data_IF_592027525199
#
_entry.id   IF_592027525199
#
_cell.length_a   1.000
_cell.length_b   1.000
_cell.length_c   1.000
_cell.angle_alpha   90.00
_cell.angle_beta   90.00
_cell.angle_gamma   90.00
#
_symmetry.space_group_name_H-M   'P 1'
#
loop_
_entity.id
_entity.type
_entity.pdbx_description
1 polymer ?
#
# COMPACT_ATOMS: atom_id res chain seq x y z
N UNK A 1 2.38 -11.19 -10.20
CA UNK A 1 2.30 -12.65 -9.90
C UNK A 1 1.12 -12.41 -8.68
N UNK A 2 -0.08 -12.64 -8.65
CA UNK A 2 -1.12 -11.94 -7.34
C UNK A 2 -0.84 -13.03 -5.91
N UNK A 3 -1.11 -12.37 -5.00
CA UNK A 3 -1.01 -12.50 -3.80
C UNK A 3 -2.15 -13.85 -3.22
N UNK A 4 -2.00 -14.73 -2.60
CA UNK A 4 -2.31 -15.43 -2.14
C UNK A 4 -3.05 -15.24 -0.96
N UNK A 5 -4.48 -15.69 -0.54
CA UNK A 5 -5.45 -15.74 0.38
C UNK A 5 -4.67 -15.35 1.88
N UNK A 6 -3.98 -16.70 1.74
CA UNK A 6 -3.25 -16.34 3.19
C UNK A 6 -2.19 -15.20 3.16
N UNK A 7 -1.45 -14.97 2.15
CA UNK A 7 -0.92 -13.50 1.92
C UNK A 7 -1.60 -12.19 2.61
N UNK A 8 -2.99 -12.24 1.88
CA UNK A 8 -3.92 -11.17 2.35
C UNK A 8 -4.45 -11.23 3.99
N UNK A 9 -4.79 -12.09 3.92
CA UNK A 9 -4.46 -12.49 5.64
C UNK A 9 -3.50 -12.01 6.75
N UNK A 10 -2.36 -12.60 6.12
CA UNK A 10 -1.02 -12.32 6.78
C UNK A 10 -1.25 -10.71 6.83
N UNK A 11 -1.18 -9.77 6.04
CA UNK A 11 -0.93 -8.45 5.84
C UNK A 11 -2.04 -7.46 6.25
N UNK A 12 -3.20 -8.24 6.48
CA UNK A 12 -4.32 -7.57 7.88
C UNK A 12 -3.99 -8.37 9.03
N UNK A 13 -2.95 -8.53 9.60
CA UNK A 13 -2.75 -8.88 11.05
C UNK A 13 -1.71 -7.59 11.53
N UNK A 14 -1.60 -7.67 10.26
CA UNK A 14 0.13 -6.05 10.87
C UNK A 14 -0.10 -4.75 11.24
N UNK A 15 0.31 -4.31 12.21
CA UNK A 15 -0.61 -3.27 12.64
C UNK A 15 0.65 -1.73 11.67
N UNK A 16 1.77 -2.47 11.21
CA UNK A 16 2.66 -1.54 10.38
C UNK A 16 3.42 -2.38 8.83
N UNK A 17 3.86 -1.88 8.10
CA UNK A 17 4.67 -2.06 7.12
C UNK A 17 5.57 -1.05 6.94
N UNK A 18 6.64 -1.75 5.96
CA UNK A 18 7.63 -0.75 5.50
C UNK A 18 7.79 -0.98 4.07
N UNK A 19 8.21 0.00 3.52
CA UNK A 19 8.06 0.49 1.78
C UNK A 19 9.59 0.75 1.88
N UNK A 20 9.86 0.32 0.94
CA UNK A 20 11.33 0.50 0.32
C UNK A 20 11.37 0.69 -1.63
N UNK A 21 12.10 1.96 -1.63
CA UNK A 21 11.88 2.22 -3.10
C UNK A 21 13.67 3.18 -3.60
N UNK A 22 13.77 3.62 -4.53
CA UNK A 22 14.87 4.02 -5.33
C UNK A 22 14.94 5.03 -4.32
N UNK A 23 15.06 5.79 -3.62
CA UNK A 23 14.91 7.05 -2.93
C UNK A 23 14.42 6.72 -1.42
N UNK A 24 14.09 6.08 -1.11
CA UNK A 24 13.44 5.84 0.49
C UNK A 24 13.75 4.34 0.55
N UNK A 25 14.72 4.72 1.56
CA UNK A 25 15.32 3.49 2.49
C UNK A 25 14.30 2.34 3.49
N UNK A 26 13.68 1.69 3.44
CA UNK A 26 12.69 0.90 4.31
C UNK A 26 11.93 1.60 5.62
N UNK A 27 11.67 2.75 5.20
CA UNK A 27 10.25 3.49 5.54
C UNK A 27 8.98 2.63 6.51
N UNK A 28 9.38 2.74 7.72
CA UNK A 28 7.66 2.08 8.53
C UNK A 28 6.94 3.23 8.54
N UNK A 29 5.57 2.33 7.64
CA UNK A 29 4.30 3.22 8.19
C UNK A 29 3.04 2.22 8.71
N UNK A 30 1.73 3.41 8.65
CA UNK A 30 0.41 2.44 9.69
C UNK A 30 0.16 1.78 8.45
N UNK A 31 -0.39 0.40 8.79
CA UNK A 31 -1.24 -0.63 8.24
C UNK A 31 -2.63 0.54 7.49
N UNK A 32 -2.78 1.12 8.49
CA UNK A 32 -4.12 2.45 8.38
C UNK A 32 -3.89 2.94 6.78
N UNK A 33 -3.07 2.95 6.18
CA UNK A 33 -2.46 3.80 5.00
C UNK A 33 -2.74 2.74 4.06
N UNK A 34 -2.71 2.05 4.09
CA UNK A 34 -2.60 0.64 2.88
C UNK A 34 -3.88 -0.11 2.93
N UNK A 35 -4.87 -0.18 1.94
CA UNK A 35 -5.89 -0.82 1.64
C UNK A 35 -6.20 -1.74 0.80
N UNK A 36 -6.41 -3.27 0.41
CA UNK A 36 -6.12 -4.43 -0.04
C UNK A 36 -7.49 -4.19 -1.05
N UNK A 37 -7.49 -3.71 -2.23
CA UNK A 37 -8.64 -3.88 -3.22
C UNK A 37 -9.26 -5.63 -3.04
N UNK A 38 -7.70 -5.84 -4.00
CA UNK A 38 -7.62 -7.24 -4.50
C UNK A 38 -6.78 -7.98 -4.10
N UNK A 39 -6.06 -9.49 -4.87
CA UNK A 39 -4.84 -9.54 -4.62
C UNK A 39 -3.82 -9.26 -5.40
N UNK A 40 -4.02 -8.73 -6.55
CA UNK A 40 -2.67 -7.72 -7.05
C UNK A 40 -2.53 -5.99 -6.83
N UNK A 41 -4.04 -5.55 -6.39
CA UNK A 41 -4.11 -4.08 -6.25
C UNK A 41 -4.17 -3.59 -5.10
N UNK A 42 -3.35 -2.76 -4.50
CA UNK A 42 -3.69 -1.96 -3.36
C UNK A 42 -3.96 -0.74 -3.32
N UNK A 43 -4.43 0.10 -2.61
CA UNK A 43 -4.69 1.39 -2.30
C UNK A 43 -3.83 1.81 -1.28
N UNK A 44 -2.77 3.00 -1.67
CA UNK A 44 -2.10 3.13 -0.59
C UNK A 44 -2.30 4.86 -0.26
N UNK A 45 -2.70 5.66 0.75
CA UNK A 45 -2.48 6.74 0.84
C UNK A 45 -0.85 7.32 1.39
N UNK A 46 0.09 8.29 0.40
CA UNK A 46 1.27 8.44 0.32
C UNK A 46 0.62 10.47 1.15
N UNK A 47 1.06 9.84 2.44
CA UNK A 47 1.10 11.78 3.21
C UNK A 47 2.62 12.17 3.27
N UNK A 48 3.40 11.29 3.04
CA UNK A 48 5.13 11.60 2.81
C UNK A 48 5.86 12.17 1.44
N UNK A 49 6.76 11.82 1.45
CA UNK A 49 7.72 11.94 -0.06
C UNK A 49 6.61 11.68 -1.67
N UNK A 50 6.52 12.34 -2.06
CA UNK A 50 5.92 11.92 -3.41
C UNK A 50 6.65 11.10 -4.24
N UNK A 51 5.78 9.59 -4.42
CA UNK A 51 6.61 8.80 -5.34
C UNK A 51 6.13 8.78 -6.41
N UNK A 52 7.06 8.46 -7.53
CA UNK A 52 6.91 8.91 -8.71
C UNK A 52 6.26 7.77 -9.72
N UNK A 53 5.60 7.77 -10.90
CA UNK A 53 4.64 7.27 -11.22
C UNK A 53 5.51 5.73 -12.12
N UNK A 54 5.16 4.63 -12.21
CA UNK A 54 5.73 3.22 -12.78
C UNK A 54 7.21 3.09 -12.16
N UNK A 55 7.21 3.52 -11.02
CA UNK A 55 8.01 3.20 -9.94
C UNK A 55 7.84 1.84 -9.38
N UNK A 56 8.96 1.25 -9.03
CA UNK A 56 8.87 0.06 -8.30
C UNK A 56 9.17 -0.17 -6.72
N UNK A 57 8.19 -0.16 -6.05
CA UNK A 57 8.44 -0.45 -4.88
C UNK A 57 8.08 -1.36 -3.66
N UNK A 58 9.12 -1.86 -3.00
CA UNK A 58 8.88 -3.10 -2.42
C UNK A 58 8.59 -2.93 -0.98
N UNK A 59 7.33 -3.90 -0.89
CA UNK A 59 6.72 -3.91 0.65
C UNK A 59 6.78 -4.80 1.49
N UNK A 60 7.03 -4.61 2.96
CA UNK A 60 8.00 -5.21 3.76
C UNK A 60 6.87 -5.73 4.98
N UNK A 61 6.32 -7.06 5.44
CA UNK A 61 5.89 -7.11 6.80
C UNK A 61 6.27 -8.21 7.33
N UNK A 62 6.73 -7.43 8.58
CA UNK A 62 7.65 -8.53 9.39
C UNK A 62 7.49 -9.04 10.38
N UNK A 63 5.71 -8.65 10.94
CA UNK A 63 5.67 -8.93 12.17
C UNK A 63 5.02 -10.40 12.19
N UNK A 64 5.79 -11.28 12.39
CA UNK A 64 5.75 -12.68 12.49
C UNK A 64 3.65 -13.34 13.27
N UNK A 65 3.21 -14.06 12.37
CA UNK A 65 2.20 -14.40 13.43
C UNK A 65 2.00 -16.07 13.58
N UNK A 66 0.58 -16.86 13.36
CA UNK A 66 0.58 -18.25 13.45
C UNK A 66 0.91 -18.90 12.31
N UNK A 67 1.21 -18.17 11.10
CA UNK A 67 0.76 -18.26 9.75
C UNK A 67 2.06 -17.91 8.78
N UNK A 68 2.93 -17.11 9.21
CA UNK A 68 3.93 -16.49 8.55
C UNK A 68 5.11 -15.71 9.68
N UNK A 69 6.17 -16.00 9.23
CA UNK A 69 7.25 -15.24 10.07
C UNK A 69 7.39 -13.56 9.42
N UNK A 70 7.61 -13.81 8.40
CA UNK A 70 7.70 -12.35 7.18
C UNK A 70 6.88 -12.85 6.09
N UNK A 71 6.51 -11.73 4.90
CA UNK A 71 6.28 -11.44 3.87
C UNK A 71 6.57 -10.28 2.86
N UNK A 72 7.32 -10.61 1.83
CA UNK A 72 7.92 -9.39 1.25
C UNK A 72 7.33 -8.90 -0.42
N UNK A 73 7.07 -8.16 -1.33
CA UNK A 73 6.50 -8.03 -2.52
C UNK A 73 6.89 -6.94 -2.96
N UNK A 74 7.53 -6.83 -4.31
CA UNK A 74 7.48 -5.43 -5.27
C UNK A 74 6.66 -5.33 -5.76
N UNK A 75 6.09 -4.17 -5.65
CA UNK A 75 4.69 -3.46 -6.49
C UNK A 75 5.08 -2.60 -7.44
N UNK A 76 4.42 -2.42 -8.78
CA UNK A 76 4.25 -1.05 -9.71
C UNK A 76 3.51 0.00 -8.91
N UNK A 77 4.13 1.45 -8.60
CA UNK A 77 3.34 2.73 -8.63
C UNK A 77 2.39 3.23 -9.63
N UNK A 78 1.30 3.07 -9.84
CA UNK A 78 0.02 4.39 -10.58
C UNK A 78 -0.85 5.06 -9.88
N UNK A 79 0.19 6.37 -9.92
CA UNK A 79 -0.80 7.63 -9.36
C UNK A 79 -1.81 7.48 -9.54
N UNK A 80 -3.45 7.57 -8.55
CA UNK A 80 -4.21 7.76 -8.82
C UNK A 80 -4.41 9.44 -8.90
N UNK A 81 -5.48 9.34 -9.99
CA UNK A 81 -5.53 10.85 -10.22
C UNK A 81 -7.08 11.54 -9.62
N UNK A 82 -6.36 12.50 -8.80
CA UNK A 82 -7.86 13.53 -7.61
C UNK A 82 -9.24 13.34 -8.44
N UNK A 83 -9.40 13.17 -9.71
CA UNK A 83 -11.20 13.66 -10.39
C UNK A 83 -11.52 12.44 -10.30
N UNK A 84 -10.99 11.29 -10.29
CA UNK A 84 -11.17 9.55 -10.84
C UNK A 84 -12.57 9.41 -10.01
N UNK A 85 -13.25 8.48 -10.38
CA UNK A 85 -13.79 7.83 -9.28
C UNK A 85 -13.21 6.69 -8.43
N UNK A 86 -11.91 6.10 -8.88
CA UNK A 86 -11.47 5.33 -7.69
C UNK A 86 -10.79 6.11 -6.83
N UNK A 87 -9.87 7.45 -6.64
CA UNK A 87 -9.99 8.10 -5.96
C UNK A 87 -10.87 8.30 -4.97
N UNK A 88 -12.19 8.86 -5.02
CA UNK A 88 -13.13 9.00 -4.54
C UNK A 88 -13.54 7.88 -3.24
N UNK A 89 -13.67 6.98 -3.88
CA UNK A 89 -13.86 5.51 -3.76
C UNK A 89 -13.11 5.31 -2.62
N UNK A 90 -11.79 5.26 -2.96
CA UNK A 90 -10.62 5.05 -2.01
C UNK A 90 -10.80 5.79 -0.61
N UNK A 91 -10.95 7.04 -0.65
CA UNK A 91 -11.29 7.97 0.11
C UNK A 91 -12.50 7.92 1.45
N UNK A 92 -13.56 7.28 0.42
CA UNK A 92 -14.57 6.61 1.66
C UNK A 92 -14.02 5.48 2.29
N UNK A 93 -13.14 4.43 1.64
CA UNK A 93 -12.88 3.75 2.41
C UNK A 93 -11.70 3.67 3.48
N UNK A 94 -11.14 5.25 3.19
CA UNK A 94 -10.12 5.65 4.45
C UNK A 94 -10.48 5.96 5.22
N UNK A 95 -12.06 6.68 5.03
CA UNK A 95 -12.50 7.24 6.12
C UNK A 95 -11.89 8.80 6.31
N UNK A 96 -10.81 9.11 5.39
CA UNK A 96 -10.41 10.41 5.29
C UNK A 96 -10.51 11.77 3.80
N UNK A 97 -10.27 12.86 4.99
CA UNK A 97 -10.72 13.99 3.67
C UNK A 97 -9.54 14.30 2.93
N UNK A 98 -9.97 14.52 1.41
CA UNK A 98 -9.22 14.21 0.58
C UNK A 98 -8.28 15.88 0.48
N UNK A 99 -8.00 16.67 1.45
CA UNK A 99 -7.57 17.81 1.51
C UNK A 99 -6.62 17.01 2.06
N UNK A 100 -6.25 16.47 3.20
CA UNK A 100 -5.34 15.82 4.06
C UNK A 100 -4.49 14.76 3.03
N UNK A 101 -5.10 14.08 2.17
CA UNK A 101 -4.04 13.19 0.93
C UNK A 101 -2.97 14.18 0.23
N UNK A 102 -2.00 13.59 0.55
CA UNK A 102 -0.71 14.07 -0.51
C UNK A 102 -1.20 13.63 -1.64
N UNK A 103 -1.16 12.00 -1.65
CA UNK A 103 -1.03 11.82 -2.98
C UNK A 103 -1.56 10.37 -2.48
N UNK A 104 -2.64 9.79 -3.45
CA UNK A 104 -3.31 8.30 -3.63
C UNK A 104 -2.52 7.82 -4.86
N UNK A 105 -1.90 6.21 -4.21
CA UNK A 105 -1.38 5.16 -5.16
C UNK A 105 -2.01 4.05 -5.01
N UNK A 106 -2.14 3.45 -6.26
CA UNK A 106 -2.04 2.25 -6.66
C UNK A 106 -1.28 1.23 -6.78
N UNK A 107 -0.55 0.46 -5.84
CA UNK A 107 0.03 -0.55 -5.97
C UNK A 107 -0.13 -1.80 -6.76
N UNK A 108 0.20 -2.32 -7.47
CA UNK A 108 0.37 -3.40 -8.51
C UNK A 108 1.25 -4.65 -8.70
N UNK A 109 1.09 -5.64 -8.18
CA UNK A 109 1.58 -6.68 -8.26
C UNK A 109 1.85 -8.10 -9.83
#
# INVERSE_FOLDING_TARGET
MALSKLHVRYIQTQDTFYITTNNIENKKLSKECLYIKDTQHFYFINNNESLDNDETVTLQFKHANNYMSSFECSTTVSIVDKESEDFASALLFFNINAVKVKQLVLLSI
#
